data_IF_335951395474
#
_entry.id   IF_335951395474
#
_cell.length_a   1.000
_cell.length_b   1.000
_cell.length_c   1.000
_cell.angle_alpha   90.00
_cell.angle_beta   90.00
_cell.angle_gamma   90.00
#
_symmetry.space_group_name_H-M   'P 1'
#
loop_
_entity.id
_entity.type
_entity.pdbx_description
1 polymer ?
#
# COMPACT_ATOMS: atom_id res chain seq x y z
N UNK A 1 23.95 -12.01 -3.69
CA UNK A 1 22.61 -12.28 -3.96
C UNK A 1 21.46 -13.09 -2.94
N UNK A 2 20.78 -12.36 -2.07
CA UNK A 2 20.30 -13.44 -1.33
C UNK A 2 18.90 -14.05 -2.25
N UNK A 3 18.14 -15.02 -1.65
CA UNK A 3 16.81 -15.51 -2.54
C UNK A 3 16.17 -14.37 -2.27
N UNK A 4 14.80 -14.81 -3.52
CA UNK A 4 14.01 -13.79 -3.27
C UNK A 4 13.20 -13.90 -1.98
N UNK A 5 13.00 -12.96 -1.41
CA UNK A 5 11.68 -12.94 -0.36
C UNK A 5 10.56 -13.85 -0.36
N UNK A 6 10.33 -14.82 0.26
CA UNK A 6 9.22 -15.45 -0.24
C UNK A 6 7.69 -15.32 0.61
N UNK A 7 7.99 -15.26 2.11
CA UNK A 7 7.23 -15.10 3.26
C UNK A 7 7.09 -13.44 3.20
N UNK A 8 5.69 -13.05 4.21
CA UNK A 8 5.61 -12.07 4.64
C UNK A 8 6.64 -11.71 6.08
N UNK A 9 6.61 -12.91 6.40
CA UNK A 9 7.85 -12.94 8.00
C UNK A 9 9.07 -12.28 7.43
N UNK A 10 10.01 -13.05 6.23
CA UNK A 10 10.97 -12.58 6.08
C UNK A 10 10.92 -11.13 5.05
N UNK A 11 10.02 -10.63 4.38
CA UNK A 11 10.37 -9.72 4.03
C UNK A 11 9.35 -8.25 5.18
N UNK A 12 9.74 -8.46 6.33
CA UNK A 12 9.26 -7.65 7.83
C UNK A 12 10.30 -7.75 8.03
N UNK A 13 11.28 -8.60 8.29
CA UNK A 13 12.92 -9.14 8.69
C UNK A 13 13.80 -7.89 8.29
N UNK A 14 13.49 -7.84 6.90
CA UNK A 14 14.73 -7.14 6.02
C UNK A 14 14.78 -5.55 6.10
N UNK A 15 13.31 -4.88 6.42
CA UNK A 15 12.76 -3.53 6.50
C UNK A 15 14.09 -2.86 7.20
N UNK A 16 14.82 -1.63 6.81
CA UNK A 16 15.53 -1.21 7.40
C UNK A 16 15.37 -0.46 8.43
N UNK A 17 15.93 -0.25 9.57
CA UNK A 17 15.69 0.02 11.44
C UNK A 17 14.96 1.74 10.87
N UNK A 18 15.38 2.24 10.32
CA UNK A 18 14.84 3.63 10.30
C UNK A 18 13.54 3.44 9.68
N UNK A 19 12.54 2.42 9.29
CA UNK A 19 11.76 2.49 8.39
C UNK A 19 10.64 1.40 8.96
N UNK A 20 11.46 0.65 9.93
CA UNK A 20 10.55 -0.50 10.44
C UNK A 20 9.68 0.17 11.53
N UNK A 21 9.48 1.43 12.32
CA UNK A 21 8.81 1.57 13.00
C UNK A 21 7.17 2.20 12.32
N UNK A 22 7.72 2.67 11.28
CA UNK A 22 6.60 3.79 10.04
C UNK A 22 6.15 2.23 9.24
N UNK A 23 6.84 1.47 9.03
CA UNK A 23 6.25 0.49 7.99
C UNK A 23 5.40 -0.57 8.43
N UNK A 24 5.79 -1.02 10.11
CA UNK A 24 4.83 -1.81 10.99
C UNK A 24 3.75 -1.26 11.46
N UNK A 25 3.38 0.07 11.24
CA UNK A 25 2.17 1.28 11.25
C UNK A 25 1.47 1.29 10.01
N UNK A 26 2.24 1.57 8.76
CA UNK A 26 1.60 1.52 7.91
C UNK A 26 0.72 0.40 7.48
N UNK A 27 1.55 -0.86 7.73
CA UNK A 27 0.57 -2.15 7.43
C UNK A 27 -0.15 -2.05 8.53
N UNK A 28 0.02 -1.79 9.37
CA UNK A 28 -1.37 -2.04 10.51
C UNK A 28 -2.34 -1.48 10.30
N UNK A 29 -2.25 0.20 9.59
CA UNK A 29 -3.66 0.55 8.98
C UNK A 29 -3.99 0.16 8.15
N UNK A 30 -3.22 -0.39 6.96
CA UNK A 30 -3.70 -1.36 5.50
C UNK A 30 -4.56 -2.15 6.24
N UNK A 31 -4.12 -3.12 6.99
CA UNK A 31 -4.91 -4.21 7.46
C UNK A 31 -6.05 -3.92 8.47
N UNK A 32 -5.98 -2.89 8.49
CA UNK A 32 -7.33 -2.87 9.73
C UNK A 32 -8.59 -1.83 8.40
N UNK A 33 -8.27 -1.52 7.41
CA UNK A 33 -8.70 -0.94 6.36
C UNK A 33 -9.53 -1.59 5.18
N UNK A 34 -9.00 -2.89 5.04
CA UNK A 34 -9.06 -3.25 3.95
C UNK A 34 -10.13 -4.02 4.26
N UNK A 35 -11.21 -4.26 3.10
CA UNK A 35 -12.63 -5.20 3.45
C UNK A 35 -12.19 -6.72 3.37
N UNK A 36 -12.68 -7.28 3.64
CA UNK A 36 -12.86 -9.09 4.13
C UNK A 36 -12.69 -9.84 3.17
N UNK A 37 -11.96 -10.81 3.11
CA UNK A 37 -11.85 -11.85 1.87
C UNK A 37 -10.37 -11.45 1.25
N UNK A 38 -9.81 -10.26 1.61
CA UNK A 38 -8.30 -9.76 0.93
C UNK A 38 -6.79 -10.78 1.33
N UNK A 39 -6.41 -10.91 0.90
CA UNK A 39 -4.94 -11.64 1.05
C UNK A 39 -4.12 -11.05 1.08
N UNK A 40 -3.09 -11.25 2.03
CA UNK A 40 -1.72 -10.86 2.57
C UNK A 40 -0.50 -11.84 1.63
N UNK A 41 0.07 -11.27 0.33
CA UNK A 41 0.89 -11.67 0.18
C UNK A 41 2.75 -11.22 -0.41
N UNK A 42 3.47 -11.92 -0.68
CA UNK A 42 4.64 -11.41 -1.29
C UNK A 42 4.84 -11.34 -2.84
N UNK A 43 4.88 -10.40 -3.73
CA UNK A 43 4.85 -10.55 -5.05
C UNK A 43 6.07 -9.54 -5.13
N UNK A 44 6.93 -9.89 -6.69
CA UNK A 44 8.04 -8.88 -6.77
C UNK A 44 8.79 -8.28 -5.76
N UNK A 45 9.16 -9.10 -4.86
CA UNK A 45 9.61 -8.02 -3.85
C UNK A 45 8.70 -7.25 -2.89
N UNK A 46 7.36 -7.51 -2.91
CA UNK A 46 6.82 -6.30 -2.55
C UNK A 46 5.45 -6.97 -1.66
N UNK A 47 5.03 -6.37 -0.86
CA UNK A 47 4.01 -6.87 -0.09
C UNK A 47 2.61 -5.94 -0.43
N UNK A 48 1.99 -7.12 -0.97
CA UNK A 48 0.83 -6.74 -1.60
C UNK A 48 -0.53 -7.78 -0.87
N UNK A 49 -1.78 -7.01 -1.17
CA UNK A 49 -3.02 -6.82 -0.55
C UNK A 49 -3.76 -7.39 -1.63
N UNK A 50 -4.76 -8.22 -1.92
CA UNK A 50 -4.59 -9.18 -2.79
C UNK A 50 -6.14 -9.86 -3.05
N UNK A 51 -7.22 -9.58 -3.86
CA UNK A 51 -8.49 -10.45 -4.01
C UNK A 51 -8.23 -11.82 -4.51
N UNK A 52 -8.10 -12.93 -3.64
CA UNK A 52 -7.75 -13.90 -4.44
C UNK A 52 -8.69 -14.74 -5.52
N UNK A 53 -8.36 -15.60 -5.81
CA UNK A 53 -9.00 -15.88 -7.21
C UNK A 53 -9.92 -16.97 -6.82
N UNK A 54 -10.33 -17.24 -5.59
CA UNK A 54 -11.85 -17.75 -4.91
C UNK A 54 -12.72 -16.71 -4.77
N UNK A 55 -12.36 -15.74 -4.88
CA UNK A 55 -13.35 -14.40 -4.94
C UNK A 55 -13.54 -13.98 -5.87
N UNK A 56 -12.77 -13.85 -7.24
CA UNK A 56 -12.47 -12.85 -8.41
C UNK A 56 -11.38 -14.35 -9.24
N UNK A 57 -12.29 -14.98 -9.58
CA UNK A 57 -11.49 -16.04 -10.79
C UNK A 57 -10.71 -15.72 -11.84
N UNK A 58 -10.93 -14.25 -12.51
CA UNK A 58 -10.36 -13.60 -13.59
C UNK A 58 -8.94 -13.06 -13.27
N UNK A 59 -8.80 -12.83 -12.17
CA UNK A 59 -7.59 -12.38 -11.90
C UNK A 59 -6.64 -11.11 -12.04
N UNK A 60 -5.79 -10.97 -11.91
CA UNK A 60 -5.49 -9.57 -12.58
C UNK A 60 -5.77 -9.64 -14.35
N UNK A 61 -6.03 -8.53 -14.45
CA UNK A 61 -6.14 -8.63 -16.12
C UNK A 61 -4.57 -8.50 -17.21
N UNK A 62 -3.68 -7.99 -16.10
CA UNK A 62 -2.57 -8.06 -17.24
C UNK A 62 -1.46 -9.73 -16.55
N UNK A 63 -2.32 -10.89 -15.82
CA UNK A 63 -1.46 -11.53 -16.33
C UNK A 63 -2.68 -12.62 -14.77
N UNK A 64 -3.70 -13.24 -15.61
CA UNK A 64 -4.69 -13.90 -15.08
C UNK A 64 -4.27 -15.00 -13.77
N UNK A 65 -3.11 -15.83 -14.22
CA UNK A 65 -2.30 -16.08 -13.20
C UNK A 65 -2.32 -15.89 -11.35
N UNK A 66 -2.00 -14.41 -11.79
CA UNK A 66 -1.96 -13.52 -9.99
C UNK A 66 -3.68 -13.08 -9.59
N UNK A 67 -3.26 -13.42 -8.10
CA UNK A 67 -5.03 -12.91 -8.03
C UNK A 67 -4.90 -11.35 -8.22
N UNK A 68 -6.51 -10.68 -8.33
CA UNK A 68 -6.36 -9.05 -8.58
C UNK A 68 -5.54 -8.37 -7.27
N UNK A 69 -4.72 -7.35 -7.80
CA UNK A 69 -3.61 -6.75 -6.68
C UNK A 69 -5.23 -5.91 -6.17
N UNK A 70 -4.76 -5.10 -5.08
CA UNK A 70 -5.19 -4.03 -4.63
C UNK A 70 -4.91 -3.01 -4.00
N UNK A 71 -3.80 -3.45 -3.19
CA UNK A 71 -2.77 -1.92 -2.25
C UNK A 71 -1.34 -2.89 -2.28
N UNK A 72 -0.48 -2.15 -2.32
CA UNK A 72 1.22 -2.68 -2.23
C UNK A 72 2.00 -1.64 -1.44
N UNK A 73 2.55 -2.16 -0.38
CA UNK A 73 2.98 -1.62 0.62
C UNK A 73 5.04 -2.10 0.04
N UNK A 74 5.32 -1.12 -0.12
CA UNK A 74 6.98 -1.66 -0.30
C UNK A 74 7.82 -0.71 0.33
N UNK A 75 9.04 -0.76 1.13
CA UNK A 75 10.19 -0.22 1.50
C UNK A 75 11.62 0.30 0.21
N UNK A 76 11.37 1.37 0.42
CA UNK A 76 12.25 1.56 -0.91
C UNK A 76 14.05 2.50 0.05
N UNK A 77 14.99 2.86 -0.47
CA UNK A 77 15.66 3.39 0.13
C UNK A 77 16.03 4.32 0.80
N UNK A 78 15.04 5.43 0.24
CA UNK A 78 14.47 6.50 0.98
C UNK A 78 13.13 7.11 1.37
N UNK A 79 11.94 5.65 0.83
CA UNK A 79 10.82 6.16 1.00
C UNK A 79 9.87 4.95 1.57
N UNK A 80 8.96 4.45 1.96
CA UNK A 80 8.22 3.28 1.92
C UNK A 80 7.29 4.02 0.92
N UNK A 81 6.91 3.37 -0.25
CA UNK A 81 5.82 3.39 -1.10
C UNK A 81 4.56 2.99 -1.00
N UNK A 82 3.61 3.84 -0.77
CA UNK A 82 2.03 2.91 -1.33
C UNK A 82 1.99 2.97 -2.43
N UNK A 83 1.25 2.36 -2.99
CA UNK A 83 0.11 1.54 -4.28
C UNK A 83 -1.21 1.06 -3.96
N UNK A 84 -1.79 1.66 -4.64
CA UNK A 84 -3.05 1.80 -4.74
C UNK A 84 -4.05 1.90 -5.81
N UNK A 85 -3.91 0.41 -6.23
CA UNK A 85 -4.35 0.07 -7.83
C UNK A 85 -5.43 0.68 -8.58
N UNK A 86 -6.71 1.14 -7.44
CA UNK A 86 -7.91 1.07 -8.29
C UNK A 86 -7.95 2.78 -7.79
N UNK A 87 -7.00 3.62 -7.43
CA UNK A 87 -7.42 4.86 -7.15
C UNK A 87 -7.59 5.91 -8.29
N UNK A 88 -6.97 5.42 -9.19
CA UNK A 88 -7.40 5.79 -10.64
C UNK A 88 -8.48 6.45 -10.99
N UNK A 89 -9.05 4.89 -10.94
CA UNK A 89 -10.97 5.03 -11.28
C UNK A 89 -11.99 5.58 -10.39
N UNK A 90 -11.53 6.67 -9.29
CA UNK A 90 -12.50 7.04 -8.39
C UNK A 90 -11.58 8.74 -7.85
N UNK A 91 -11.10 9.59 -9.17
CA UNK A 91 -10.60 10.64 -9.03
C UNK A 91 -10.72 11.68 -7.88
N UNK A 92 -12.23 11.54 -7.33
CA UNK A 92 -12.49 12.70 -6.16
C UNK A 92 -12.23 11.71 -4.75
N UNK A 93 -12.02 11.17 -4.38
CA UNK A 93 -10.98 10.89 -3.53
C UNK A 93 -9.77 10.96 -3.53
N UNK A 94 -8.99 10.60 -4.14
CA UNK A 94 -7.73 11.08 -4.60
C UNK A 94 -7.41 12.50 -4.42
N UNK A 95 -8.28 13.40 -4.82
CA UNK A 95 -8.46 15.14 -4.74
C UNK A 95 -8.60 15.54 -2.87
N UNK A 96 -9.95 14.56 -2.20
CA UNK A 96 -10.10 14.72 -1.26
C UNK A 96 -8.97 14.34 -0.29
N UNK A 97 -8.28 12.83 -0.59
CA UNK A 97 -6.94 13.00 0.28
C UNK A 97 -5.90 13.80 0.23
N UNK A 98 -5.57 14.02 -1.13
CA UNK A 98 -4.40 15.52 -1.20
C UNK A 98 -4.89 16.58 0.07
N UNK A 99 -6.06 17.03 -0.84
CA UNK A 99 -7.11 18.41 -0.06
C UNK A 99 -6.78 18.09 1.45
N UNK A 100 -7.25 17.37 2.00
CA UNK A 100 -7.36 17.01 3.39
C UNK A 100 -5.59 16.96 4.09
N UNK A 101 -4.85 16.31 3.40
CA UNK A 101 -3.32 16.41 4.07
C UNK A 101 -2.69 17.47 3.76
N UNK A 102 -3.26 18.94 2.98
CA UNK A 102 -2.17 19.70 3.03
C UNK A 102 -3.15 20.50 4.33
N UNK A 103 -4.14 20.41 4.81
CA UNK A 103 -4.45 21.03 6.21
C UNK A 103 -3.79 19.89 7.16
N UNK A 104 -3.28 19.18 7.46
CA UNK A 104 -2.20 18.53 8.62
C UNK A 104 -1.17 19.18 8.20
N UNK A 105 -0.25 18.97 7.26
CA UNK A 105 1.08 19.65 6.89
C UNK A 105 1.53 20.51 5.59
N UNK A 106 2.42 20.54 6.03
CA UNK A 106 2.90 21.66 4.83
C UNK A 106 3.96 20.84 4.35
N UNK A 107 4.36 19.87 4.52
CA UNK A 107 5.18 18.99 3.67
C UNK A 107 4.77 18.70 2.33
N UNK A 108 5.10 18.69 1.03
CA UNK A 108 4.60 18.04 0.23
C UNK A 108 4.69 16.75 -0.08
N UNK A 109 3.61 16.48 -0.33
CA UNK A 109 3.23 15.12 -0.58
C UNK A 109 3.44 14.34 -1.95
N UNK A 110 4.38 13.45 -2.08
CA UNK A 110 5.27 12.93 -3.62
C UNK A 110 4.11 11.89 -4.02
N UNK A 111 3.34 12.48 -4.83
CA UNK A 111 1.95 11.22 -5.24
C UNK A 111 1.70 11.44 -7.01
N UNK A 112 2.02 10.14 -7.06
CA UNK A 112 1.00 9.94 -8.50
C UNK A 112 0.37 8.88 -8.90
N UNK A 113 -0.26 8.75 -9.80
CA UNK A 113 -2.31 8.34 -9.94
C UNK A 113 -2.71 7.39 -9.43
N UNK A 114 -1.32 6.23 -9.00
CA UNK A 114 -1.43 4.96 -8.39
C UNK A 114 -0.61 4.71 -7.11
N UNK A 115 0.33 5.72 -6.82
CA UNK A 115 1.75 5.68 -6.18
C UNK A 115 1.26 6.83 -4.85
N UNK A 116 2.00 7.01 -4.06
CA UNK A 116 2.30 7.77 -2.54
C UNK A 116 3.83 6.98 -2.12
N UNK A 117 4.72 7.84 -2.54
CA UNK A 117 5.68 7.81 -1.77
C UNK A 117 5.75 8.95 -0.34
N UNK A 118 6.24 8.15 0.37
CA UNK A 118 6.55 8.41 2.12
C UNK A 118 7.27 8.49 2.43
N UNK A 119 8.40 9.99 2.40
CA UNK A 119 9.60 10.58 2.51
C UNK A 119 9.47 10.72 3.93
N UNK A 120 8.51 11.17 4.91
CA UNK A 120 8.59 11.79 6.61
C UNK A 120 8.08 10.77 7.25
N UNK A 121 9.05 10.15 7.45
CA UNK A 121 8.14 9.13 8.53
C UNK A 121 8.06 9.26 10.03
N UNK A 122 8.00 10.49 9.81
CA UNK A 122 7.26 11.27 11.34
C UNK A 122 5.70 11.81 10.82
N UNK A 123 5.48 12.27 9.80
CA UNK A 123 4.92 12.79 9.02
C UNK A 123 3.62 12.11 8.10
N UNK A 124 3.60 10.66 8.20
CA UNK A 124 2.41 9.98 7.52
C UNK A 124 1.62 9.93 8.22
N UNK A 125 0.32 10.29 7.01
CA UNK A 125 -1.36 10.68 7.31
C UNK A 125 -1.82 9.31 7.29
N UNK A 126 -1.58 8.23 8.49
CA UNK A 126 -2.45 6.88 8.41
C UNK A 126 -3.57 7.09 8.51
N UNK A 127 -4.42 8.08 9.23
CA UNK A 127 -5.82 8.11 9.15
C UNK A 127 -6.74 8.37 7.31
N UNK A 128 -5.82 9.32 7.12
CA UNK A 128 -5.83 9.95 5.60
C UNK A 128 -5.53 8.33 4.65
N UNK A 129 -5.34 7.35 5.26
CA UNK A 129 -4.59 6.32 4.39
C UNK A 129 -5.47 5.52 4.64
N UNK A 130 -5.93 5.31 5.85
CA UNK A 130 -7.27 4.36 6.16
C UNK A 130 -8.60 4.79 5.71
N UNK A 131 -8.55 5.78 5.50
CA UNK A 131 -10.10 6.38 4.70
C UNK A 131 -9.83 6.58 3.33
N UNK A 132 -8.63 6.68 2.52
CA UNK A 132 -8.73 6.31 1.20
C UNK A 132 -8.76 4.26 0.80
N UNK A 133 -8.35 3.81 1.25
CA UNK A 133 -8.53 2.40 1.62
C UNK A 133 -9.86 2.02 1.55
N UNK A 134 -10.60 2.32 2.79
CA UNK A 134 -11.64 2.11 3.21
C UNK A 134 -12.87 2.17 2.05
N UNK A 135 -12.32 3.63 1.51
CA UNK A 135 -13.41 4.40 0.71
C UNK A 135 -13.66 3.50 -0.77
N UNK A 136 -12.29 3.32 -1.02
CA UNK A 136 -12.69 2.51 -2.29
C UNK A 136 -12.55 1.16 -2.46
N UNK A 137 -13.00 0.47 -1.40
CA UNK A 137 -13.53 -1.07 -0.89
C UNK A 137 -14.71 -1.13 -1.62
#
# INVERSE_FOLDING_TARGET
MGMPVSTVSEYLKNIPADQKVAFEQLRKSVLSSLPEGLEECISYNMLWYVVPHSVYPAGYHCDPKLPLPFISIAYQKNSINLYHMWMHAKPEISERFQKERKKHSSRKLDMGKSCIRLKYYDDIPYILIEELIGKMS
#
